data_IF_136024499847
#
_entry.id   IF_136024499847
#
_cell.length_a   1.000
_cell.length_b   1.000
_cell.length_c   1.000
_cell.angle_alpha   90.00
_cell.angle_beta   90.00
_cell.angle_gamma   90.00
#
_symmetry.space_group_name_H-M   'P 1'
#
loop_
_entity.id
_entity.type
_entity.pdbx_description
1 polymer ?
#
# COMPACT_ATOMS: atom_id res chain seq x y z
N UNK A 1 33.55 20.60 -1.79
CA UNK A 1 32.12 20.37 -0.82
C UNK A 1 32.73 20.14 0.73
N UNK A 2 32.48 20.55 1.21
CA UNK A 2 33.13 20.30 2.97
C UNK A 2 32.20 19.03 3.21
N UNK A 3 32.62 18.59 4.44
CA UNK A 3 32.21 16.76 4.83
C UNK A 3 30.45 17.17 5.09
N UNK A 4 29.87 18.27 5.41
CA UNK A 4 28.53 18.97 6.03
C UNK A 4 28.13 18.55 4.43
N UNK A 5 28.43 19.38 3.61
CA UNK A 5 27.73 19.51 1.94
C UNK A 5 27.61 18.16 1.20
N UNK A 6 28.25 17.24 1.87
CA UNK A 6 28.48 15.77 1.22
C UNK A 6 27.53 14.93 1.77
N UNK A 7 26.12 15.24 2.75
CA UNK A 7 25.33 14.30 3.89
C UNK A 7 23.79 14.61 3.15
N UNK A 8 24.06 13.16 2.79
CA UNK A 8 22.05 13.11 2.44
C UNK A 8 21.19 13.68 3.72
N UNK A 9 20.32 14.44 4.17
CA UNK A 9 19.18 14.45 4.37
C UNK A 9 18.01 13.85 4.18
N UNK A 10 17.22 13.11 4.61
CA UNK A 10 15.31 13.04 4.47
C UNK A 10 15.02 12.95 5.20
N UNK A 11 13.87 13.81 4.86
CA UNK A 11 12.64 14.31 5.68
C UNK A 11 11.63 13.38 5.51
N UNK A 12 11.25 12.32 6.79
CA UNK A 12 10.10 11.58 6.69
C UNK A 12 8.91 12.25 7.30
N UNK A 13 8.11 12.31 6.49
CA UNK A 13 6.34 12.69 6.90
C UNK A 13 5.39 11.83 6.73
N UNK A 14 5.58 11.37 7.91
CA UNK A 14 4.43 10.18 8.29
C UNK A 14 3.93 10.26 9.55
N UNK A 15 2.48 10.27 9.70
CA UNK A 15 1.74 10.20 10.81
C UNK A 15 2.07 9.25 12.04
N UNK A 16 2.52 9.90 13.44
CA UNK A 16 2.01 8.70 14.24
C UNK A 16 1.00 8.91 14.62
N UNK A 17 -0.12 9.79 14.49
CA UNK A 17 -1.28 9.98 14.87
C UNK A 17 -2.38 10.48 14.22
N UNK A 18 -3.73 10.15 14.01
CA UNK A 18 -4.52 10.47 13.24
C UNK A 18 -5.43 9.00 12.32
N UNK A 19 -5.98 8.98 11.54
CA UNK A 19 -6.65 8.08 10.83
C UNK A 19 -6.08 7.09 10.09
N UNK A 20 -4.91 7.60 9.38
CA UNK A 20 -3.25 6.72 8.79
C UNK A 20 -2.05 6.42 9.34
N UNK A 21 -2.40 6.65 10.94
CA UNK A 21 -1.15 6.58 11.59
C UNK A 21 -1.24 4.94 11.67
N UNK A 22 -1.59 4.05 11.50
CA UNK A 22 -0.48 2.72 11.51
C UNK A 22 -0.40 2.14 10.30
N UNK A 23 -0.92 2.36 8.93
CA UNK A 23 0.13 2.33 7.84
C UNK A 23 1.42 3.87 7.47
N UNK A 24 0.89 4.51 7.91
CA UNK A 24 2.02 5.78 8.10
C UNK A 24 3.43 5.06 8.90
N UNK A 25 2.86 5.00 10.12
CA UNK A 25 4.02 4.36 11.15
C UNK A 25 4.94 2.95 10.37
N UNK A 26 4.36 2.17 9.71
CA UNK A 26 4.65 1.13 8.82
C UNK A 26 5.72 1.41 7.89
N UNK A 27 5.25 2.52 7.02
CA UNK A 27 5.98 3.28 5.98
C UNK A 27 7.03 4.10 6.14
N UNK A 28 6.97 4.53 7.70
CA UNK A 28 8.28 5.26 8.40
C UNK A 28 9.39 4.06 8.61
N UNK A 29 8.58 3.50 9.53
CA UNK A 29 9.29 1.68 9.74
C UNK A 29 10.38 1.32 8.55
N UNK A 30 9.43 1.16 7.55
CA UNK A 30 10.07 0.89 5.76
C UNK A 30 11.44 1.60 5.69
N UNK A 31 11.25 2.93 5.52
CA UNK A 31 12.05 4.08 4.91
C UNK A 31 13.14 4.07 6.08
N UNK A 32 13.04 4.04 7.22
CA UNK A 32 14.12 3.63 8.52
C UNK A 32 15.19 2.80 8.26
N UNK A 33 14.38 1.06 7.96
CA UNK A 33 14.68 0.06 7.83
C UNK A 33 16.14 0.52 6.42
N UNK A 34 15.78 0.75 5.28
CA UNK A 34 16.21 1.06 4.10
C UNK A 34 18.07 2.24 4.85
N UNK A 35 17.36 3.26 5.47
CA UNK A 35 18.27 3.95 5.76
C UNK A 35 19.53 3.27 6.88
N UNK A 36 18.66 2.24 7.68
CA UNK A 36 19.70 1.96 8.55
C UNK A 36 21.07 0.40 7.98
N UNK A 37 19.89 0.22 7.01
CA UNK A 37 21.04 -0.82 5.92
C UNK A 37 21.54 -0.09 5.03
N UNK A 38 21.63 1.03 4.24
CA UNK A 38 22.57 1.81 3.81
C UNK A 38 23.48 2.24 4.91
N UNK A 39 22.90 2.96 5.85
CA UNK A 39 24.23 3.14 6.81
C UNK A 39 25.33 2.25 6.99
N UNK A 40 24.54 0.95 7.53
CA UNK A 40 25.74 -0.34 7.48
C UNK A 40 26.68 -0.84 6.83
N UNK A 41 25.85 -0.57 5.30
CA UNK A 41 26.40 -0.89 4.26
C UNK A 41 27.90 0.14 3.80
N UNK A 42 28.21 1.49 4.43
CA UNK A 42 29.05 2.72 4.18
C UNK A 42 28.39 3.62 4.33
N UNK A 43 26.92 3.48 4.02
CA UNK A 43 26.13 4.87 4.20
C UNK A 43 26.38 5.88 2.65
N UNK A 44 25.83 7.08 2.40
CA UNK A 44 26.04 7.52 1.22
C UNK A 44 27.03 8.59 0.90
N UNK A 45 27.77 8.37 -0.10
CA UNK A 45 28.81 9.39 -0.24
C UNK A 45 30.47 9.24 1.13
N UNK A 46 30.43 8.13 1.43
CA UNK A 46 30.81 7.30 2.95
C UNK A 46 30.08 8.33 4.19
N UNK A 47 29.18 8.89 3.77
CA UNK A 47 28.24 9.41 5.14
C UNK A 47 27.03 8.95 5.28
N UNK A 48 26.72 8.71 7.18
CA UNK A 48 25.82 8.63 7.11
C UNK A 48 23.99 9.04 6.64
N UNK A 49 23.64 8.14 6.13
CA UNK A 49 22.01 8.91 5.77
C UNK A 49 21.42 9.55 6.94
N UNK A 50 20.88 10.80 7.09
CA UNK A 50 20.28 11.12 8.47
C UNK A 50 18.82 11.45 7.63
N UNK A 51 17.43 10.90 8.67
CA UNK A 51 16.29 10.72 8.82
C UNK A 51 15.62 12.21 9.65
N UNK A 52 15.54 12.98 9.25
CA UNK A 52 14.59 14.00 10.08
C UNK A 52 12.90 13.79 9.68
N UNK A 53 12.61 13.25 10.84
CA UNK A 53 11.25 12.84 11.46
C UNK A 53 10.23 14.04 11.34
N UNK A 54 8.93 14.31 10.62
CA UNK A 54 7.87 14.95 11.30
C UNK A 54 6.66 14.33 11.21
N UNK A 55 5.56 14.41 12.25
CA UNK A 55 4.21 13.87 12.21
C UNK A 55 3.34 15.24 12.25
N UNK A 56 2.58 14.39 10.98
CA UNK A 56 1.72 15.81 10.20
C UNK A 56 0.33 15.49 10.62
N UNK A 57 0.39 14.57 11.50
CA UNK A 57 -0.73 13.84 12.46
C UNK A 57 -2.23 13.29 11.46
N UNK A 58 -2.39 13.22 10.21
CA UNK A 58 -2.95 13.08 9.45
C UNK A 58 -3.88 14.44 8.48
N UNK A 59 -3.29 15.67 8.77
CA UNK A 59 -3.93 16.91 8.72
C UNK A 59 -3.55 17.10 7.41
N UNK A 60 -4.44 17.49 6.02
CA UNK A 60 -3.90 17.63 4.82
C UNK A 60 -3.23 18.91 4.94
N UNK A 61 -3.57 20.13 5.61
CA UNK A 61 -3.12 21.17 6.09
C UNK A 61 -1.49 21.44 7.09
N UNK A 62 -1.41 20.00 7.47
CA UNK A 62 -0.02 19.92 7.85
C UNK A 62 0.72 19.68 6.67
N UNK A 63 0.02 18.83 5.85
CA UNK A 63 0.89 18.32 4.70
C UNK A 63 0.90 18.99 3.20
N UNK A 64 0.55 20.63 3.64
CA UNK A 64 0.23 20.79 2.52
C UNK A 64 1.25 21.01 1.48
N UNK A 65 1.45 20.18 0.43
CA UNK A 65 0.94 20.67 -0.84
C UNK A 65 0.55 19.48 -1.80
N UNK A 66 -1.05 19.51 -2.25
CA UNK A 66 -1.48 18.13 -3.09
C UNK A 66 -2.13 17.33 -2.45
N UNK A 67 -3.42 17.23 -2.17
CA UNK A 67 -4.08 15.75 -2.53
C UNK A 67 -5.70 16.34 -2.11
N UNK A 68 -6.45 16.61 -3.10
CA UNK A 68 -7.54 16.27 -3.00
C UNK A 68 -8.77 15.76 -4.41
N UNK A 69 -7.81 15.82 -5.35
CA UNK A 69 -8.42 15.66 -6.82
C UNK A 69 -8.61 13.63 -7.27
N UNK A 70 -7.70 13.05 -7.05
CA UNK A 70 -7.60 11.75 -7.45
C UNK A 70 -8.78 10.60 -6.91
N UNK A 71 -9.01 10.33 -5.57
CA UNK A 71 -10.48 9.95 -5.44
C UNK A 71 -11.51 9.84 -5.84
N UNK A 72 -12.04 10.75 -6.13
CA UNK A 72 -12.79 11.04 -6.77
C UNK A 72 -13.93 10.66 -7.88
N UNK A 73 -13.42 10.18 -8.78
CA UNK A 73 -14.28 9.67 -10.26
C UNK A 73 -13.51 8.61 -11.44
N UNK A 74 -14.71 8.01 -11.29
CA UNK A 74 -14.62 7.00 -12.70
C UNK A 74 -14.53 5.83 -13.35
N UNK A 75 -13.17 4.94 -12.51
CA UNK A 75 -12.42 3.86 -13.30
C UNK A 75 -13.66 2.55 -12.69
N UNK A 76 -13.69 2.57 -11.36
CA UNK A 76 -14.37 0.81 -11.05
C UNK A 76 -15.78 0.91 -11.84
N UNK A 77 -16.45 2.20 -11.64
CA UNK A 77 -17.90 1.47 -12.03
C UNK A 77 -18.23 1.17 -13.25
N UNK A 78 -16.84 1.28 -14.30
CA UNK A 78 -17.57 1.21 -15.81
C UNK A 78 -16.60 -0.63 -16.07
N UNK A 79 -15.71 -0.88 -15.28
CA UNK A 79 -15.40 -2.27 -15.30
C UNK A 79 -16.51 -3.31 -14.75
N UNK A 80 -17.36 -3.54 -13.79
CA UNK A 80 -17.90 -4.62 -13.47
C UNK A 80 -19.16 -4.16 -14.15
N UNK A 81 -20.06 -3.14 -14.95
CA UNK A 81 -20.65 -3.21 -15.99
C UNK A 81 -20.16 -3.33 -17.54
N UNK A 82 -19.42 -3.67 -17.63
CA UNK A 82 -19.06 -4.29 -19.02
C UNK A 82 -19.08 -5.47 -18.62
N UNK A 83 -18.60 -6.15 -17.27
CA UNK A 83 -18.67 -7.43 -17.37
C UNK A 83 -20.41 -8.35 -16.54
N UNK A 84 -21.43 -7.29 -16.92
CA UNK A 84 -22.82 -7.61 -16.49
C UNK A 84 -22.52 -7.37 -14.52
N UNK A 85 -22.05 -7.09 -14.36
CA UNK A 85 -22.41 -6.48 -12.53
C UNK A 85 -23.30 -5.22 -12.92
N UNK A 86 -23.90 -5.31 -11.38
CA UNK A 86 -24.30 -3.88 -10.91
C UNK A 86 -24.32 -3.52 -9.73
N UNK A 87 -23.97 -2.10 -9.80
CA UNK A 87 -23.60 -1.14 -8.23
C UNK A 87 -25.37 -0.96 -8.06
N UNK A 88 -25.39 -1.84 -6.66
CA UNK A 88 -26.96 -1.88 -6.07
C UNK A 88 -27.14 -1.37 -4.94
N UNK A 89 -25.94 -0.46 -4.20
CA UNK A 89 -25.97 0.26 -3.46
C UNK A 89 -24.37 1.65 -3.37
N UNK A 90 -24.05 2.79 -2.76
CA UNK A 90 -23.07 3.36 -2.89
C UNK A 90 -23.59 4.10 -2.05
N UNK A 91 -22.26 3.84 -1.02
CA UNK A 91 -22.35 4.60 0.91
C UNK A 91 -20.82 5.44 1.43
N UNK A 92 -21.25 6.31 1.41
CA UNK A 92 -19.85 7.26 1.90
C UNK A 92 -19.92 7.42 3.80
N UNK A 93 -18.98 7.61 4.14
CA UNK A 93 -19.00 8.06 5.84
C UNK A 93 -17.60 8.66 5.92
N UNK A 94 -17.38 9.66 6.90
CA UNK A 94 -16.57 10.31 7.49
C UNK A 94 -15.23 9.32 7.13
N UNK A 95 -14.03 9.86 7.53
CA UNK A 95 -12.35 9.80 7.63
C UNK A 95 -12.74 9.35 9.12
N UNK A 96 -12.89 10.28 9.83
CA UNK A 96 -13.70 9.98 11.61
C UNK A 96 -15.20 9.53 11.82
N UNK A 97 -15.52 8.16 11.22
CA UNK A 97 -16.58 8.06 11.71
C UNK A 97 -17.03 7.70 12.97
N UNK A 98 -18.52 8.71 13.31
CA UNK A 98 -18.93 8.10 14.51
C UNK A 98 -19.49 6.89 14.40
N UNK A 99 -19.98 5.86 15.92
CA UNK A 99 -21.04 5.03 15.77
C UNK A 99 -22.29 5.15 14.84
N UNK A 100 -22.65 5.63 14.77
CA UNK A 100 -24.33 5.95 13.71
C UNK A 100 -23.58 6.32 12.51
N UNK A 101 -22.27 6.84 12.18
CA UNK A 101 -22.18 6.78 10.61
C UNK A 101 -21.70 5.18 10.38
N UNK A 102 -21.19 4.42 11.01
CA UNK A 102 -20.93 2.97 10.56
C UNK A 102 -21.91 2.39 10.59
N UNK A 103 -22.87 2.21 11.73
CA UNK A 103 -24.10 1.72 11.76
C UNK A 103 -25.16 2.33 10.14
N UNK A 104 -24.97 3.41 9.83
CA UNK A 104 -26.25 3.58 8.74
C UNK A 104 -25.34 3.17 7.69
N UNK A 105 -24.16 3.18 7.37
CA UNK A 105 -23.31 2.59 6.45
C UNK A 105 -23.67 0.77 6.30
N UNK A 106 -23.40 -0.06 7.35
CA UNK A 106 -23.64 -0.98 7.59
C UNK A 106 -25.49 -1.38 6.99
N UNK A 107 -25.98 -0.59 8.13
CA UNK A 107 -27.66 -1.41 7.14
C UNK A 107 -27.86 -1.01 6.09
N UNK A 108 -27.37 -0.19 5.36
CA UNK A 108 -27.27 0.11 3.69
C UNK A 108 -26.96 -1.02 3.27
N UNK A 109 -26.23 -1.53 3.60
CA UNK A 109 -25.05 -2.66 3.20
C UNK A 109 -26.26 -3.86 3.02
N UNK A 110 -26.42 -4.47 4.46
CA UNK A 110 -27.21 -5.49 4.66
C UNK A 110 -28.59 -5.65 3.60
N UNK A 111 -29.30 -4.23 3.59
CA UNK A 111 -30.23 -4.17 2.90
C UNK A 111 -30.52 -4.63 1.39
N UNK A 112 -29.31 -3.67 0.74
CA UNK A 112 -29.06 -4.10 -0.90
C UNK A 112 -28.76 -4.96 -1.16
N UNK A 113 -27.98 -6.22 0.17
CA UNK A 113 -27.91 -7.80 0.21
C UNK A 113 -27.03 -7.80 -1.28
N UNK A 114 -25.55 -7.16 -1.32
CA UNK A 114 -24.90 -7.30 -2.41
C UNK A 114 -24.25 -8.97 -2.37
N UNK A 115 -23.82 -8.95 -3.33
CA UNK A 115 -23.50 -10.64 -3.42
C UNK A 115 -21.92 -10.06 -3.39
N UNK A 116 -21.11 -9.00 -3.18
CA UNK A 116 -20.03 -8.48 -2.73
C UNK A 116 -19.58 -7.06 -2.35
N UNK A 117 -18.89 -6.42 -1.51
CA UNK A 117 -18.76 -4.78 -1.02
C UNK A 117 -17.01 -4.84 -1.32
N UNK A 118 -17.50 -3.64 -2.08
CA UNK A 118 -16.07 -2.91 -2.89
C UNK A 118 -15.90 -1.73 -1.90
N UNK A 119 -14.40 -1.89 -0.94
CA UNK A 119 -14.84 -0.93 0.06
C UNK A 119 -13.21 -0.33 -0.30
N UNK A 120 -13.58 0.83 -0.07
CA UNK A 120 -12.29 1.92 -0.24
C UNK A 120 -12.60 2.97 1.11
N UNK A 121 -12.65 2.58 1.93
CA UNK A 121 -12.72 2.99 3.75
C UNK A 121 -11.38 2.84 3.82
N UNK A 122 -10.36 4.01 4.50
CA UNK A 122 -9.03 4.06 4.97
C UNK A 122 -8.64 4.47 6.42
N UNK A 123 -8.10 3.71 6.86
CA UNK A 123 -7.52 4.36 8.15
C UNK A 123 -8.50 3.60 9.35
N UNK A 124 -8.45 4.22 10.31
CA UNK A 124 -9.28 3.45 11.80
C UNK A 124 -10.70 3.16 11.75
N UNK A 125 -11.35 4.08 10.55
CA UNK A 125 -12.17 3.54 10.44
C UNK A 125 -12.81 2.04 9.47
N UNK A 126 -11.72 1.84 8.80
CA UNK A 126 -11.88 -0.04 7.99
C UNK A 126 -12.37 -1.47 9.32
N UNK A 127 -11.29 -0.86 10.22
CA UNK A 127 -11.63 -2.01 11.11
C UNK A 127 -12.53 -2.20 11.66
N UNK A 128 -13.15 -1.16 12.32
CA UNK A 128 -14.56 -0.99 12.87
C UNK A 128 -16.11 -0.82 11.89
N UNK A 129 -15.72 -1.01 11.10
CA UNK A 129 -16.73 -0.93 9.67
C UNK A 129 -16.98 -2.97 9.49
N UNK A 130 -15.79 -3.14 9.45
CA UNK A 130 -15.67 -4.65 9.16
C UNK A 130 -16.13 -5.52 10.12
N UNK A 131 -15.58 -5.08 11.61
CA UNK A 131 -15.96 -5.46 13.03
C UNK A 131 -18.04 -5.26 12.82
N UNK A 132 -18.26 -4.41 12.64
CA UNK A 132 -19.63 -3.83 12.79
C UNK A 132 -20.63 -4.30 11.53
N UNK A 133 -19.84 -4.80 10.36
CA UNK A 133 -20.99 -5.52 9.53
C UNK A 133 -20.89 -7.08 9.57
N UNK A 134 -19.45 -7.42 10.14
CA UNK A 134 -19.52 -8.88 10.90
C UNK A 134 -20.64 -8.98 11.73
N UNK A 135 -20.67 -8.08 12.75
CA UNK A 135 -21.55 -8.43 14.11
C UNK A 135 -22.98 -8.52 13.68
N UNK A 136 -23.31 -7.67 12.87
CA UNK A 136 -24.89 -7.47 11.84
C UNK A 136 -25.03 -8.67 11.11
N UNK A 137 -24.35 -9.34 10.45
CA UNK A 137 -24.65 -10.50 9.69
C UNK A 137 -24.31 -11.62 10.72
N UNK A 138 -23.87 -11.53 11.79
CA UNK A 138 -23.39 -12.82 12.88
C UNK A 138 -22.85 -14.32 12.72
N UNK A 139 -23.74 -15.51 12.59
CA UNK A 139 -23.08 -16.45 12.18
C UNK A 139 -23.61 -16.58 10.97
N UNK A 140 -24.51 -15.80 10.26
CA UNK A 140 -25.11 -16.28 8.44
C UNK A 140 -24.19 -16.03 7.38
N UNK A 141 -24.05 -16.33 6.46
CA UNK A 141 -23.24 -15.60 5.23
C UNK A 141 -23.27 -14.56 5.09
N UNK A 142 -22.31 -13.71 4.83
CA UNK A 142 -21.98 -12.31 4.98
C UNK A 142 -21.05 -12.31 3.40
N UNK A 143 -21.50 -10.95 2.61
CA UNK A 143 -20.87 -11.28 1.62
C UNK A 143 -18.95 -11.03 1.84
N UNK A 144 -18.10 -11.25 1.28
CA UNK A 144 -16.79 -10.82 1.02
C UNK A 144 -16.17 -9.93 0.58
N UNK A 145 -15.93 -8.58 1.41
CA UNK A 145 -15.28 -7.51 1.36
C UNK A 145 -14.22 -7.46 0.44
N UNK A 146 -13.89 -6.43 -0.67
CA UNK A 146 -13.13 -6.66 -1.58
C UNK A 146 -12.38 -5.27 -1.25
N UNK A 147 -10.78 -4.88 -1.12
CA UNK A 147 -10.57 -3.56 -0.94
C UNK A 147 -9.19 -3.26 -1.58
N UNK A 148 -9.09 -2.23 -2.32
CA UNK A 148 -8.20 -1.46 -2.65
C UNK A 148 -6.47 -1.30 -1.80
N UNK A 149 -7.38 -0.90 -0.30
CA UNK A 149 -7.03 -0.13 1.03
C UNK A 149 -6.62 -0.65 2.18
N UNK A 150 -7.33 -1.38 2.45
CA UNK A 150 -7.40 -2.22 3.46
C UNK A 150 -5.83 -3.27 3.34
N UNK A 151 -4.75 -3.03 4.48
CA UNK A 151 -3.56 -3.60 4.83
C UNK A 151 -3.61 -4.31 5.81
N UNK A 152 -2.62 -5.13 6.03
CA UNK A 152 -1.70 -6.08 7.13
C UNK A 152 -2.27 -5.19 8.44
N UNK A 153 -2.21 -4.33 8.76
CA UNK A 153 -2.76 -3.03 9.59
C UNK A 153 -3.74 -3.23 10.21
N UNK A 154 -4.79 -2.84 9.43
CA UNK A 154 -6.13 -2.97 9.73
C UNK A 154 -6.70 -4.56 10.06
N UNK A 155 -6.21 -5.62 9.30
CA UNK A 155 -6.29 -6.80 9.24
C UNK A 155 -6.01 -7.20 10.85
N UNK A 156 -4.56 -6.84 10.95
CA UNK A 156 -4.30 -7.00 12.69
C UNK A 156 -5.52 -6.24 13.40
N UNK A 157 -6.32 -5.16 13.42
CA UNK A 157 -6.90 -4.16 14.45
C UNK A 157 -8.28 -5.14 14.00
N UNK A 158 -8.52 -5.98 12.67
CA UNK A 158 -10.37 -6.53 12.85
C UNK A 158 -10.37 -7.82 13.77
N UNK A 159 -9.37 -8.21 13.65
CA UNK A 159 -9.04 -9.50 14.19
C UNK A 159 -9.41 -10.69 12.65
N UNK A 160 -8.11 -11.66 12.75
CA UNK A 160 -8.48 -13.16 11.71
C UNK A 160 -9.84 -13.14 11.46
N UNK A 161 -10.77 -13.36 12.44
CA UNK A 161 -12.12 -13.98 12.28
C UNK A 161 -13.32 -13.10 11.32
N UNK A 162 -12.81 -11.91 11.78
CA UNK A 162 -13.43 -10.87 10.57
C UNK A 162 -12.64 -10.59 9.34
N UNK A 163 -11.28 -10.76 9.51
CA UNK A 163 -10.76 -10.57 8.33
C UNK A 163 -11.01 -11.74 7.16
N UNK A 164 -11.39 -12.91 7.57
CA UNK A 164 -11.21 -14.39 7.01
C UNK A 164 -12.57 -14.05 5.79
N UNK A 165 -11.48 -14.63 4.48
CA UNK A 165 -12.74 -14.43 3.50
C UNK A 165 -12.56 -13.26 2.75
N UNK A 166 -12.08 -12.09 3.24
CA UNK A 166 -12.24 -11.16 2.38
C UNK A 166 -10.76 -10.84 1.54
N UNK A 167 -11.05 -9.81 0.62
CA UNK A 167 -10.04 -10.00 -0.43
C UNK A 167 -9.39 -8.20 -0.55
N UNK A 168 -7.87 -8.00 -0.82
CA UNK A 168 -7.15 -7.45 -0.95
C UNK A 168 -6.32 -7.38 -2.09
N UNK A 169 -6.07 -6.38 -2.22
CA UNK A 169 -5.09 -5.95 -3.55
C UNK A 169 -4.06 -5.56 -3.54
N UNK A 170 -2.08 -5.49 -3.59
CA UNK A 170 -1.45 -4.20 -3.52
C UNK A 170 -0.18 -5.24 -4.24
N UNK A 171 0.63 -4.48 -4.40
CA UNK A 171 1.80 -4.38 -4.94
C UNK A 171 2.81 -6.10 -4.25
N UNK A 172 3.10 -6.20 -3.05
CA UNK A 172 3.59 -6.54 -1.87
C UNK A 172 2.56 -7.13 -0.75
N UNK A 173 3.07 -8.50 -0.37
CA UNK A 173 2.21 -8.86 0.84
C UNK A 173 3.41 -9.83 1.40
N UNK A 174 3.17 -9.95 2.54
CA UNK A 174 4.36 -10.85 3.58
C UNK A 174 4.74 -12.00 3.08
N UNK A 175 3.26 -12.81 2.84
CA UNK A 175 3.75 -14.21 1.81
C UNK A 175 4.39 -13.90 0.45
N UNK A 176 4.61 -13.25 -0.18
CA UNK A 176 5.60 -13.28 -1.42
C UNK A 176 6.87 -14.19 -1.23
N UNK A 177 6.64 -15.41 -1.44
CA UNK A 177 7.80 -16.33 -1.67
C UNK A 177 8.68 -15.71 -2.75
N UNK A 178 10.19 -15.19 -2.04
CA UNK A 178 11.02 -14.88 -2.47
C UNK A 178 12.09 -14.63 -1.43
N UNK A 179 13.35 -14.99 -1.98
CA UNK A 179 14.75 -14.51 -0.89
C UNK A 179 14.62 -13.31 -0.56
N UNK A 180 14.30 -12.27 -1.08
CA UNK A 180 14.19 -10.80 -1.40
C UNK A 180 13.18 -10.42 -0.25
N UNK A 181 11.36 -10.88 -0.03
CA UNK A 181 10.72 -11.17 0.62
C UNK A 181 10.91 -11.39 1.70
N UNK A 182 11.82 -12.78 1.98
CA UNK A 182 12.47 -13.16 3.07
C UNK A 182 12.67 -12.50 3.84
N UNK A 183 13.99 -12.11 3.27
CA UNK A 183 15.33 -11.03 3.98
C UNK A 183 14.63 -10.10 4.16
N UNK A 184 13.63 -9.55 3.67
CA UNK A 184 12.92 -8.03 4.04
C UNK A 184 12.16 -8.05 5.20
N UNK A 185 10.82 -9.08 5.07
CA UNK A 185 10.74 -9.94 6.20
C UNK A 185 11.56 -9.98 7.45
N UNK A 186 12.23 -10.82 7.59
CA UNK A 186 13.18 -11.17 8.59
C UNK A 186 13.55 -9.73 9.65
N UNK A 187 14.20 -8.87 8.34
CA UNK A 187 14.84 -7.30 9.20
C UNK A 187 13.62 -6.53 9.70
N UNK A 188 12.77 -6.35 8.80
CA UNK A 188 11.49 -5.59 9.45
C UNK A 188 11.19 -6.33 10.62
N UNK A 189 10.71 -7.51 10.92
CA UNK A 189 10.87 -8.36 12.17
C UNK A 189 11.67 -8.14 13.33
N UNK A 190 12.76 -7.90 12.88
CA UNK A 190 13.73 -7.41 13.73
C UNK A 190 13.82 -5.76 14.04
N UNK A 191 13.61 -4.91 13.27
CA UNK A 191 14.06 -3.70 13.25
C UNK A 191 12.51 -2.87 13.91
N UNK A 192 11.44 -3.42 13.61
CA UNK A 192 10.20 -2.68 13.40
C UNK A 192 9.81 -3.00 15.07
N UNK A 193 8.95 -1.54 15.80
CA UNK A 193 8.15 -2.03 16.71
C UNK A 193 7.10 -3.30 16.88
N UNK A 194 7.00 -3.74 18.03
CA UNK A 194 6.45 -4.80 17.99
C UNK A 194 4.77 -4.78 17.68
N UNK A 195 4.02 -3.56 17.94
CA UNK A 195 3.08 -2.74 17.77
C UNK A 195 2.59 -2.38 16.16
N UNK A 196 3.87 -2.13 14.92
CA UNK A 196 3.94 -1.97 13.92
C UNK A 196 3.43 -3.18 12.82
N UNK A 197 2.81 -3.18 11.98
CA UNK A 197 2.93 -4.30 10.97
C UNK A 197 3.68 -4.20 9.62
N UNK A 198 4.16 -5.29 9.47
CA UNK A 198 4.85 -5.00 7.89
C UNK A 198 3.77 -4.83 6.79
N UNK A 199 3.76 -3.96 6.02
CA UNK A 199 2.73 -3.56 4.80
C UNK A 199 3.16 -3.46 3.61
N UNK A 200 2.85 -3.69 2.35
CA UNK A 200 2.95 -3.10 0.91
C UNK A 200 3.34 -1.93 0.96
N UNK A 201 3.05 -0.73 1.60
CA UNK A 201 3.55 0.57 1.94
C UNK A 201 4.97 0.94 2.59
N UNK A 202 4.94 -0.12 3.36
CA UNK A 202 6.64 0.04 4.04
C UNK A 202 7.20 -1.03 3.33
N UNK A 203 7.08 -1.59 2.41
CA UNK A 203 7.74 -1.84 1.36
C UNK A 203 7.86 -1.15 0.42
N UNK A 204 7.30 -0.34 -0.33
CA UNK A 204 6.71 1.10 -1.33
C UNK A 204 7.81 2.17 -0.27
N UNK A 205 7.78 1.99 0.49
CA UNK A 205 8.70 3.03 1.15
C UNK A 205 10.11 2.50 1.17
N UNK A 206 10.77 1.54 1.88
CA UNK A 206 11.60 0.76 1.52
C UNK A 206 12.53 1.10 0.12
N UNK A 207 11.45 0.55 -0.24
CA UNK A 207 12.22 0.41 -1.96
C UNK A 207 12.57 1.95 -2.47
N UNK A 208 11.89 2.82 -2.54
CA UNK A 208 12.06 4.29 -2.93
C UNK A 208 13.21 4.72 -2.15
N UNK A 209 13.14 4.33 -0.36
CA UNK A 209 14.75 5.01 -0.15
C UNK A 209 15.83 4.17 -0.68
N UNK A 210 15.89 3.24 -0.42
CA UNK A 210 16.90 2.37 -1.34
C UNK A 210 17.40 2.50 -2.86
N UNK A 211 16.68 3.15 -3.66
CA UNK A 211 16.47 3.48 -4.85
C UNK A 211 17.17 5.24 -4.81
N UNK A 212 16.91 6.02 -3.92
CA UNK A 212 17.47 7.31 -4.06
C UNK A 212 18.87 6.83 -2.94
N UNK A 213 19.54 6.25 -2.20
CA UNK A 213 20.34 6.16 -1.73
C UNK A 213 21.37 5.47 -2.80
N UNK A 214 20.84 4.75 -3.74
CA UNK A 214 21.22 4.09 -4.70
C UNK A 214 21.64 5.03 -6.01
N UNK A 215 21.03 5.65 -6.29
CA UNK A 215 20.86 6.70 -7.33
C UNK A 215 22.03 8.18 -6.89
N UNK A 216 22.16 8.50 -5.31
CA UNK A 216 22.49 9.24 -4.35
C UNK A 216 24.35 8.62 -5.10
N UNK A 217 24.85 7.69 -4.79
CA UNK A 217 25.77 6.87 -4.52
C UNK A 217 26.48 6.82 -6.37
N UNK A 218 25.29 6.38 -7.34
CA UNK A 218 25.97 6.03 -8.63
C UNK A 218 26.21 7.78 -9.36
N UNK A 219 25.67 8.63 -8.84
CA UNK A 219 25.97 10.30 -9.68
C UNK A 219 26.80 10.42 -8.03
N UNK A 220 27.45 10.45 -7.66
CA UNK A 220 28.25 11.04 -6.62
C UNK A 220 27.24 12.69 -6.11
N UNK A 221 26.57 12.67 -6.26
CA UNK A 221 25.76 14.31 -6.16
C UNK A 221 24.60 14.27 -5.43
N UNK A 222 24.08 15.23 -4.45
CA UNK A 222 23.06 15.92 -3.81
C UNK A 222 21.95 16.45 -4.42
N UNK A 223 22.46 17.06 -6.46
CA UNK A 223 21.94 17.66 -6.59
C UNK A 223 20.80 16.77 -7.24
N UNK A 224 19.72 17.72 -6.92
CA UNK A 224 17.78 17.10 -7.20
C UNK A 224 17.72 16.05 -8.58
N UNK A 225 18.18 17.21 -9.58
CA UNK A 225 18.17 17.20 -11.16
C UNK A 225 19.09 15.57 -11.42
N UNK A 226 20.15 16.32 -11.20
CA UNK A 226 21.09 14.34 -11.74
C UNK A 226 20.50 13.33 -10.70
N UNK A 227 20.01 13.22 -9.53
CA UNK A 227 19.87 12.34 -8.97
C UNK A 227 18.43 11.81 -9.93
N UNK A 228 17.53 12.52 -9.92
CA UNK A 228 15.86 12.25 -10.91
C UNK A 228 16.41 11.78 -11.90
N UNK A 229 17.47 12.23 -12.99
CA UNK A 229 17.73 11.72 -14.31
C UNK A 229 18.58 10.64 -14.11
N UNK A 230 19.03 10.17 -13.54
CA UNK A 230 19.45 8.89 -13.13
C UNK A 230 18.54 7.78 -12.52
N UNK A 231 17.71 7.98 -11.97
CA UNK A 231 16.23 7.02 -10.80
C UNK A 231 15.53 6.13 -12.12
N UNK A 232 15.46 7.24 -13.22
CA UNK A 232 14.75 6.61 -14.50
C UNK A 232 15.61 5.48 -15.09
N UNK A 233 16.43 5.60 -14.91
CA UNK A 233 17.57 4.33 -15.23
C UNK A 233 17.88 3.28 -14.68
N UNK A 234 17.48 3.73 -13.28
CA UNK A 234 17.75 2.59 -12.24
C UNK A 234 16.96 1.64 -11.84
N UNK A 235 16.88 0.28 -12.14
CA UNK A 235 15.73 -0.59 -11.37
C UNK A 235 16.24 -0.97 -10.06
N UNK A 236 15.48 -1.50 -9.08
CA UNK A 236 15.67 -2.24 -8.05
C UNK A 236 15.15 -3.68 -7.75
N UNK A 237 15.65 -4.65 -7.54
CA UNK A 237 15.19 -5.23 -7.16
C UNK A 237 14.70 -5.93 -5.94
N UNK A 238 13.66 -5.99 -5.82
CA UNK A 238 13.02 -5.32 -4.11
C UNK A 238 11.99 -6.50 -3.58
N UNK A 239 11.49 -6.30 -2.76
CA UNK A 239 10.78 -7.46 -2.20
C UNK A 239 9.68 -7.88 -2.83
N UNK A 240 8.79 -6.81 -3.57
CA UNK A 240 8.10 -7.37 -4.47
C UNK A 240 8.04 -8.10 -5.55
N UNK A 241 9.37 -8.09 -6.14
CA UNK A 241 10.30 -8.04 -7.42
C UNK A 241 10.60 -6.90 -8.35
N UNK A 242 11.25 -7.28 -9.58
CA UNK A 242 11.90 -5.84 -9.74
C UNK A 242 11.44 -4.50 -10.42
N UNK A 243 11.32 -3.50 -9.47
CA UNK A 243 10.95 -1.61 -9.59
C UNK A 243 11.76 -1.05 -10.73
N UNK A 244 11.30 -0.18 -11.22
CA UNK A 244 11.75 1.26 -11.44
C UNK A 244 10.55 2.47 -11.70
N UNK A 245 11.11 3.74 -12.17
CA UNK A 245 10.41 4.94 -12.38
C UNK A 245 10.28 5.30 -13.56
N UNK A 246 9.47 5.03 -14.20
CA UNK A 246 9.79 5.74 -15.49
C UNK A 246 9.54 7.37 -15.78
N UNK A 247 10.53 7.73 -17.26
CA UNK A 247 10.67 9.10 -17.03
C UNK A 247 9.43 9.71 -17.27
N UNK A 248 8.19 9.22 -17.81
CA UNK A 248 7.16 10.22 -18.56
C UNK A 248 6.02 10.57 -17.91
N UNK A 249 6.19 10.19 -16.64
CA UNK A 249 5.19 9.92 -15.69
C UNK A 249 5.30 10.20 -14.33
N UNK A 250 6.91 9.77 -13.94
CA UNK A 250 6.96 9.18 -12.59
C UNK A 250 6.40 8.10 -11.84
N UNK A 251 5.68 7.36 -12.63
CA UNK A 251 4.84 6.59 -12.02
C UNK A 251 6.11 5.44 -11.93
N UNK A 252 5.77 3.78 -11.41
CA UNK A 252 6.83 2.95 -11.08
C UNK A 252 5.80 1.96 -11.55
N UNK A 253 6.77 1.05 -12.39
CA UNK A 253 6.30 -0.71 -12.58
C UNK A 253 6.01 -1.32 -11.67
N UNK A 254 4.90 -1.28 -11.31
CA UNK A 254 4.81 -2.53 -9.97
C UNK A 254 3.89 -3.96 -10.52
N UNK A 255 4.33 -4.41 -9.56
CA UNK A 255 3.49 -6.27 -9.53
C UNK A 255 2.55 -5.77 -9.02
N UNK A 256 1.29 -6.39 -9.21
CA UNK A 256 -0.20 -6.47 -8.61
C UNK A 256 -0.38 -7.57 -8.61
N UNK A 257 -0.90 -8.01 -6.87
CA UNK A 257 -1.12 -9.25 -6.28
C UNK A 257 -2.67 -8.98 -5.66
N UNK A 258 -3.51 -10.09 -5.84
CA UNK A 258 -4.72 -10.13 -5.20
C UNK A 258 -4.43 -11.42 -4.10
N UNK A 259 -4.86 -11.14 -3.31
CA UNK A 259 -4.91 -12.10 -1.67
C UNK A 259 -6.36 -12.27 -1.31
N UNK A 260 -6.36 -13.45 -1.01
CA UNK A 260 -7.54 -13.83 0.46
C UNK A 260 -6.85 -13.51 1.29
N UNK A 261 -7.63 -13.46 2.43
CA UNK A 261 -6.98 -13.33 3.98
C UNK A 261 -7.93 -15.14 4.46
N UNK A 262 -6.78 -15.50 4.74
CA UNK A 262 -6.97 -17.26 5.60
C UNK A 262 -7.53 -17.10 6.77
N UNK A 263 -8.30 -17.42 7.79
CA UNK A 263 -8.70 -17.87 9.03
C UNK A 263 -7.31 -17.74 10.36
N UNK A 264 -6.26 -17.57 9.87
CA UNK A 264 -5.50 -17.50 10.69
C UNK A 264 -4.95 -15.65 10.37
N UNK A 265 -5.58 -14.74 9.67
CA UNK A 265 -5.03 -13.61 9.24
C UNK A 265 -4.19 -13.21 8.52
N UNK A 266 -3.38 -13.99 7.59
CA UNK A 266 -3.03 -14.20 6.51
C UNK A 266 -3.02 -13.97 5.06
N UNK A 267 -2.74 -13.06 4.58
CA UNK A 267 -2.86 -12.67 3.09
C UNK A 267 -2.18 -13.81 2.21
N UNK A 268 -3.27 -14.81 1.74
CA UNK A 268 -3.03 -16.25 0.54
C UNK A 268 -3.23 -15.12 -1.07
N UNK A 269 -1.92 -15.25 -1.53
CA UNK A 269 -1.61 -14.55 -3.00
C UNK A 269 -2.55 -15.71 -4.16
N UNK A 270 -3.67 -15.26 -4.43
CA UNK A 270 -4.72 -16.03 -5.57
C UNK A 270 -4.54 -15.98 -6.51
N UNK A 271 -3.85 -14.54 -7.44
CA UNK A 271 -3.43 -14.11 -8.48
C UNK A 271 -1.97 -13.33 -8.32
N UNK A 272 -1.11 -13.39 -9.47
CA UNK A 272 -0.49 -11.87 -9.47
C UNK A 272 -0.06 -11.70 -10.86
N UNK A 273 0.29 -10.35 -11.22
CA UNK A 273 0.81 -10.18 -12.32
C UNK A 273 1.69 -10.88 -13.19
N UNK A 274 2.16 -11.71 -14.41
CA UNK A 274 3.12 -11.87 -14.88
C UNK A 274 4.27 -11.48 -14.84
N UNK A 275 4.83 -9.87 -14.96
CA UNK A 275 5.42 -8.90 -15.16
C UNK A 275 4.81 -7.61 -14.27
N UNK A 276 5.94 -6.71 -14.01
CA UNK A 276 5.55 -5.40 -13.37
C UNK A 276 4.63 -4.80 -14.61
N UNK A 277 3.38 -4.77 -14.04
CA UNK A 277 2.61 -3.21 -14.60
C UNK A 277 2.58 -1.95 -14.90
N UNK A 278 3.16 -1.38 -16.25
CA UNK A 278 3.70 -0.59 -16.69
C UNK A 278 2.66 0.60 -15.95
N UNK A 279 2.72 1.67 -15.24
CA UNK A 279 1.81 2.76 -14.57
C UNK A 279 1.49 3.87 -16.20
N UNK A 280 0.16 3.59 -16.24
CA UNK A 280 -0.77 4.44 -17.02
C UNK A 280 -1.66 5.33 -15.95
N UNK A 281 -1.28 6.69 -15.65
CA UNK A 281 -2.53 7.22 -14.57
C UNK A 281 -3.06 8.23 -15.36
N UNK A 282 -3.34 8.10 -16.57
CA UNK A 282 -4.75 8.99 -16.92
C UNK A 282 -5.23 7.84 -18.24
N UNK A 283 -5.06 6.24 -17.85
CA UNK A 283 -6.41 5.68 -18.73
C UNK A 283 -7.60 5.81 -18.16
N UNK A 284 -8.71 6.32 -18.78
CA UNK A 284 -9.73 6.22 -18.63
C UNK A 284 -10.30 5.15 -18.68
N UNK A 285 -10.16 4.40 -19.93
CA UNK A 285 -10.95 2.86 -20.03
C UNK A 285 -9.97 1.75 -20.20
N UNK A 286 -10.30 1.02 -19.04
CA UNK A 286 -9.56 -0.39 -18.43
C UNK A 286 -10.11 -1.65 -19.32
N UNK A 287 -9.47 -1.60 -20.07
CA UNK A 287 -9.82 -2.86 -20.98
C UNK A 287 -9.46 -4.13 -19.77
N UNK A 288 -10.53 -4.82 -19.79
CA UNK A 288 -10.06 -6.08 -18.63
C UNK A 288 -9.58 -7.23 -19.57
N UNK A 289 -9.84 -7.68 -21.21
CA UNK A 289 -9.53 -8.74 -21.26
C UNK A 289 -8.07 -8.52 -21.27
N UNK A 290 -6.89 -7.59 -21.05
CA UNK A 290 -5.80 -7.84 -20.84
C UNK A 290 -4.77 -8.81 -19.64
N UNK A 291 -6.10 -9.16 -18.51
CA UNK A 291 -5.92 -9.57 -17.41
C UNK A 291 -6.76 -11.54 -17.96
N UNK A 292 -7.78 -11.58 -19.01
CA UNK A 292 -8.24 -12.74 -19.26
C UNK A 292 -7.61 -14.06 -19.06
N UNK A 293 -6.40 -14.08 -20.23
CA UNK A 293 -5.42 -14.99 -19.89
C UNK A 293 -4.84 -15.69 -18.63
N UNK A 294 -4.54 -14.28 -17.47
CA UNK A 294 -3.88 -14.80 -16.52
C UNK A 294 -4.66 -14.96 -15.35
N UNK A 295 -5.68 -14.86 -15.46
CA UNK A 295 -6.79 -15.05 -14.44
C UNK A 295 -7.47 -16.37 -14.73
N UNK A 296 -7.32 -16.99 -15.90
CA UNK A 296 -7.82 -18.73 -16.58
C UNK A 296 -6.95 -19.31 -15.90
N UNK A 297 -5.75 -19.24 -15.43
CA UNK A 297 -4.53 -20.30 -15.57
C UNK A 297 -4.77 -21.07 -14.13
N UNK A 298 -5.62 -20.51 -13.44
CA UNK A 298 -5.68 -21.34 -11.90
C UNK A 298 -4.27 -20.74 -11.13
N UNK A 299 -4.70 -20.08 -9.98
CA UNK A 299 -3.70 -19.48 -9.20
C UNK A 299 -2.09 -20.15 -9.03
N UNK A 300 -0.90 -19.68 -8.96
CA UNK A 300 0.07 -20.20 -9.03
C UNK A 300 -0.18 -21.72 -8.24
N UNK A 301 0.89 -22.62 -9.01
CA UNK A 301 0.95 -24.16 -7.91
C UNK A 301 2.40 -24.09 -7.06
#
# INVERSE_FOLDING_TARGET
MSRQDRQLKVGLLFAESGVTAAIERSQRCGALLAAEQVNREGGVLGQPVLTLVGDPGGDPDRYRNLCDDYVRNHGVRHLYKQHGGEVVEEAYMPLYPAADDLAQVVERVVRAAPDVVFSTVVGTGTASFYQALAQRYGNGPRPPIASLTTSEAEIAEMGAKVACGNIVVAPYFTSVDSPQSHAFVSECRAFFPADVRITAWAEAAYSQMRLLCQAVNATESLEVEVIRNHLYRTSLDSPQGRVHVEQQNNHSHLFARIGEIDASGQICIKWQSPVAIRPDPYVVVHNLDDWTASMAGGGPS
#
